data_IF_394788383943
#
_entry.id   IF_394788383943
#
_cell.length_a   1.000
_cell.length_b   1.000
_cell.length_c   1.000
_cell.angle_alpha   90.00
_cell.angle_beta   90.00
_cell.angle_gamma   90.00
#
_symmetry.space_group_name_H-M   'P 1'
#
loop_
_entity.id
_entity.type
_entity.pdbx_description
1 polymer ?
#
# COMPACT_ATOMS: atom_id res chain seq x y z
N UNK A 1 12.95 -12.75 -0.89
CA UNK A 1 12.33 -11.39 -0.83
C UNK A 1 13.32 -10.53 0.69
N UNK A 2 14.23 -9.28 0.52
CA UNK A 2 14.83 -8.60 1.47
C UNK A 2 13.75 -7.75 2.08
N UNK A 3 13.36 -7.70 3.22
CA UNK A 3 12.27 -6.75 3.70
C UNK A 3 13.28 -5.56 4.12
N UNK A 4 12.32 -4.71 3.60
CA UNK A 4 12.68 -2.79 3.50
C UNK A 4 12.66 -2.46 4.73
N UNK A 5 12.76 -1.39 5.19
CA UNK A 5 12.50 -0.55 6.88
C UNK A 5 11.75 0.40 5.90
N UNK A 6 10.78 0.88 6.89
CA UNK A 6 9.63 1.54 6.24
C UNK A 6 9.79 3.03 7.51
N UNK A 7 9.39 4.20 7.31
CA UNK A 7 9.41 5.66 8.25
C UNK A 7 8.23 5.89 8.78
N UNK A 8 7.26 5.22 8.11
CA UNK A 8 5.94 5.75 8.47
C UNK A 8 4.74 4.67 8.50
N UNK A 9 3.40 4.72 9.08
CA UNK A 9 2.72 3.51 9.68
C UNK A 9 1.18 4.23 8.89
N UNK A 10 0.69 3.46 7.91
CA UNK A 10 -0.46 3.99 7.01
C UNK A 10 -1.59 2.66 7.66
N UNK A 11 -2.18 3.65 8.20
CA UNK A 11 -3.64 2.94 8.92
C UNK A 11 -5.05 3.32 8.25
N UNK A 12 -5.44 2.22 7.31
CA UNK A 12 -6.91 2.43 6.61
C UNK A 12 -8.01 2.03 8.06
N UNK A 13 -9.00 2.61 7.94
CA UNK A 13 -9.92 2.52 8.59
C UNK A 13 -11.34 3.09 8.07
N UNK A 14 -12.84 2.40 8.91
CA UNK A 14 -13.93 2.95 8.21
C UNK A 14 -14.11 4.22 8.06
N UNK A 15 -15.10 5.01 7.23
CA UNK A 15 -15.40 6.33 7.39
C UNK A 15 -16.68 6.41 8.67
N UNK A 16 -16.42 7.91 9.28
CA UNK A 16 -17.40 8.18 10.29
C UNK A 16 -17.15 7.83 11.78
N UNK A 17 -17.83 8.14 12.45
CA UNK A 17 -17.35 8.35 14.07
C UNK A 17 -16.57 7.52 14.83
N UNK A 18 -17.27 6.17 14.69
CA UNK A 18 -16.57 4.89 15.15
C UNK A 18 -15.64 4.36 14.19
N UNK A 19 -15.07 4.69 13.20
CA UNK A 19 -13.84 4.69 12.29
C UNK A 19 -12.78 5.64 12.50
N UNK A 20 -12.94 6.75 11.54
CA UNK A 20 -11.56 7.62 11.06
C UNK A 20 -11.84 8.78 12.41
N UNK A 21 -13.29 9.06 12.81
CA UNK A 21 -13.35 9.38 14.17
C UNK A 21 -12.60 8.67 15.25
N UNK A 22 -12.86 7.82 15.46
CA UNK A 22 -12.06 7.09 16.61
C UNK A 22 -10.68 6.87 16.62
N UNK A 23 -10.29 7.03 15.12
CA UNK A 23 -8.52 7.17 15.11
C UNK A 23 -7.85 8.52 15.61
N UNK A 24 -8.82 9.48 14.81
CA UNK A 24 -8.28 10.79 15.24
C UNK A 24 -8.45 11.08 16.98
N UNK A 25 -9.83 10.74 17.74
CA UNK A 25 -9.16 10.24 18.87
C UNK A 25 -8.42 9.47 20.22
N UNK A 26 -7.71 8.67 19.51
CA UNK A 26 -6.54 7.99 19.82
C UNK A 26 -5.54 8.40 19.42
N UNK A 27 -4.97 9.55 17.95
CA UNK A 27 -4.11 10.60 17.62
C UNK A 27 -3.94 11.48 18.42
N UNK A 28 -5.00 11.98 19.13
CA UNK A 28 -5.53 13.24 20.05
C UNK A 28 -4.77 12.56 21.45
N UNK A 29 -4.08 11.68 22.30
CA UNK A 29 -4.02 10.94 22.99
C UNK A 29 -2.52 10.88 23.33
N UNK A 30 -1.52 11.20 24.10
CA UNK A 30 -0.64 10.04 24.76
C UNK A 30 -0.58 8.81 23.84
N UNK A 31 0.14 7.96 23.72
CA UNK A 31 1.89 8.43 23.43
C UNK A 31 1.90 9.68 21.98
N UNK A 32 0.78 9.96 21.42
CA UNK A 32 1.36 10.37 19.74
C UNK A 32 1.04 11.99 20.36
N UNK A 33 2.26 12.52 19.31
CA UNK A 33 2.40 13.95 19.32
C UNK A 33 1.92 14.38 17.64
N UNK A 34 1.46 15.44 18.03
CA UNK A 34 1.51 16.01 16.55
C UNK A 34 2.44 17.26 16.41
N UNK A 35 2.57 17.06 14.93
CA UNK A 35 3.39 18.44 14.24
C UNK A 35 2.86 18.52 12.81
N UNK A 36 2.19 19.89 12.71
CA UNK A 36 1.90 19.93 11.66
C UNK A 36 0.93 19.48 11.30
N UNK A 37 0.26 18.78 10.37
CA UNK A 37 -0.59 18.05 9.81
C UNK A 37 -0.33 16.70 10.10
N UNK A 38 0.80 16.26 10.60
CA UNK A 38 0.96 14.48 10.76
C UNK A 38 1.61 14.40 12.23
N UNK A 39 1.13 13.28 12.09
CA UNK A 39 0.95 12.57 13.89
C UNK A 39 1.87 11.39 14.11
N UNK A 40 2.84 11.11 14.71
CA UNK A 40 3.98 10.79 15.44
C UNK A 40 3.85 9.90 16.76
N UNK A 41 4.56 8.78 16.76
CA UNK A 41 4.79 8.28 18.20
C UNK A 41 5.94 8.07 18.30
N UNK A 42 7.05 8.18 19.20
CA UNK A 42 8.45 8.24 20.04
C UNK A 42 9.02 6.48 20.17
N UNK A 43 9.68 5.65 19.48
CA UNK A 43 9.85 4.45 19.58
C UNK A 43 11.02 4.41 20.57
N UNK A 44 10.84 4.12 22.02
CA UNK A 44 12.23 4.08 22.85
C UNK A 44 13.29 3.59 22.41
N UNK A 45 12.61 2.16 21.64
CA UNK A 45 14.15 0.92 21.43
C UNK A 45 15.00 1.33 20.81
N UNK A 46 14.66 2.29 19.14
CA UNK A 46 14.84 2.90 18.28
C UNK A 46 15.51 3.97 18.21
N UNK A 47 14.99 4.96 19.50
CA UNK A 47 15.09 6.44 19.59
C UNK A 47 14.67 7.10 18.68
N UNK A 48 13.85 6.87 17.66
CA UNK A 48 13.34 7.60 16.11
C UNK A 48 11.64 7.49 16.24
N UNK A 49 11.10 9.05 15.96
CA UNK A 49 9.45 9.38 15.98
C UNK A 49 9.68 8.53 14.54
N UNK A 50 8.37 8.04 14.32
CA UNK A 50 7.60 7.08 13.42
C UNK A 50 6.28 7.48 13.13
N UNK A 51 6.11 8.18 11.78
CA UNK A 51 5.08 9.01 11.17
C UNK A 51 3.85 8.02 11.58
N UNK A 52 2.30 8.49 11.38
CA UNK A 52 1.81 7.53 11.23
C UNK A 52 0.32 8.27 10.75
N UNK A 53 -0.60 7.69 9.87
CA UNK A 53 -1.15 7.84 8.52
C UNK A 53 -2.49 7.73 9.59
N UNK A 54 -3.35 8.10 9.01
CA UNK A 54 -4.83 7.96 9.15
C UNK A 54 -5.58 7.90 7.50
N UNK A 55 -6.63 7.01 7.10
CA UNK A 55 -6.76 6.63 5.75
C UNK A 55 -7.86 6.31 6.19
N UNK A 56 -9.01 6.76 5.53
CA UNK A 56 -10.37 6.43 4.99
C UNK A 56 -10.66 5.00 4.16
N UNK A 57 -10.96 4.28 4.64
CA UNK A 57 -11.45 2.66 3.53
C UNK A 57 -12.12 2.83 2.77
N UNK A 58 -11.61 2.72 1.33
CA UNK A 58 -12.46 2.96 0.55
C UNK A 58 -12.22 4.28 -0.56
N UNK A 59 -11.69 5.34 0.51
CA UNK A 59 -11.38 6.88 -0.31
C UNK A 59 -10.58 6.81 -1.00
N UNK A 60 -10.16 7.10 -2.30
CA UNK A 60 -9.73 7.36 -3.62
C UNK A 60 -9.58 6.00 -3.75
N UNK A 61 -7.78 5.49 -3.96
CA UNK A 61 -7.61 4.42 -4.64
C UNK A 61 -7.30 3.28 -3.36
N UNK A 62 -7.63 3.73 -2.06
CA UNK A 62 -7.09 2.45 -0.65
C UNK A 62 -8.79 2.00 -0.85
N UNK A 63 -8.85 0.46 -0.98
CA UNK A 63 -9.33 -0.77 -0.77
C UNK A 63 -10.85 -0.77 0.38
N UNK A 64 -11.52 -1.19 0.29
CA UNK A 64 -12.31 -1.22 1.03
C UNK A 64 -11.82 -2.73 2.08
N UNK A 65 -12.37 -2.50 3.48
CA UNK A 65 -11.72 -3.53 4.35
C UNK A 65 -12.44 -4.69 4.48
N UNK A 66 -13.05 -5.21 3.16
CA UNK A 66 -13.51 -6.64 3.07
C UNK A 66 -12.65 -7.05 2.27
N UNK A 67 -11.87 -6.58 2.04
CA UNK A 67 -10.52 -6.82 1.25
C UNK A 67 -9.06 -6.86 2.08
N UNK A 68 -9.01 -6.80 3.61
CA UNK A 68 -8.37 -7.22 4.35
C UNK A 68 -7.94 -8.51 4.44
N UNK A 69 -6.87 -8.69 4.96
CA UNK A 69 -6.79 -10.47 5.68
C UNK A 69 -6.06 -10.11 7.03
N UNK A 70 -6.06 -10.85 8.25
CA UNK A 70 -5.79 -11.05 9.35
C UNK A 70 -5.02 -11.46 9.41
N UNK A 71 -3.64 -11.47 9.46
CA UNK A 71 -1.97 -11.98 9.68
C UNK A 71 -1.73 -11.33 11.66
N UNK A 72 -1.15 -12.84 11.72
CA UNK A 72 -0.46 -12.75 12.93
C UNK A 72 1.25 -12.02 12.93
N UNK A 73 0.88 -11.27 13.46
CA UNK A 73 2.74 -10.51 13.78
C UNK A 73 2.68 -11.39 14.79
N UNK A 74 3.56 -12.18 14.82
CA UNK A 74 4.48 -12.69 15.82
C UNK A 74 3.51 -13.20 16.54
N UNK A 75 3.97 -13.82 18.43
CA UNK A 75 2.99 -14.46 19.48
C UNK A 75 1.88 -13.31 19.83
N UNK A 76 1.75 -12.67 19.87
CA UNK A 76 0.79 -11.90 20.36
C UNK A 76 0.04 -10.54 19.88
N UNK A 77 0.39 -10.08 18.38
CA UNK A 77 -0.26 -9.14 17.59
C UNK A 77 -0.74 -9.70 16.41
N UNK A 78 -2.20 -8.93 16.28
CA UNK A 78 -3.01 -9.70 14.97
C UNK A 78 -3.15 -8.08 14.61
N UNK A 79 -2.88 -8.06 13.37
CA UNK A 79 -3.16 -7.29 12.42
C UNK A 79 -3.63 -7.55 11.18
N UNK A 80 -4.78 -6.53 10.79
CA UNK A 80 -5.20 -6.45 9.15
C UNK A 80 -3.99 -5.83 8.30
N UNK A 81 -3.72 -6.99 7.70
CA UNK A 81 -3.23 -6.12 5.99
C UNK A 81 -3.67 -6.21 4.80
N UNK A 82 -3.82 -5.70 3.87
CA UNK A 82 -3.90 -5.70 2.54
C UNK A 82 -3.23 -6.86 2.09
N UNK A 83 -3.86 -7.82 1.33
CA UNK A 83 -3.98 -8.84 0.40
C UNK A 83 -2.39 -8.32 -0.33
N UNK A 84 -1.91 -8.88 -1.04
CA UNK A 84 -0.60 -8.68 -1.84
C UNK A 84 -1.15 -7.87 -3.54
N UNK A 85 -2.47 -8.55 -3.57
CA UNK A 85 -3.29 -7.76 -5.09
C UNK A 85 -3.10 -6.42 -4.45
N UNK A 86 -3.89 -5.96 -3.16
CA UNK A 86 -4.25 -4.68 -2.80
C UNK A 86 -3.53 -4.22 -2.55
N UNK A 87 -2.19 -4.63 -2.25
CA UNK A 87 -0.95 -3.16 -2.28
C UNK A 87 -0.27 -3.60 -3.61
N UNK A 88 -0.68 -4.13 -4.30
CA UNK A 88 0.02 -4.11 -5.71
C UNK A 88 -1.12 -2.87 -6.49
N UNK A 89 -2.39 -3.26 -6.40
CA UNK A 89 -3.20 -1.81 -6.75
C UNK A 89 -2.68 -0.41 -6.18
N UNK A 90 -2.47 -0.32 -5.14
CA UNK A 90 -1.77 0.68 -4.66
C UNK A 90 -0.76 0.98 -4.95
N UNK A 91 0.32 0.24 -5.45
CA UNK A 91 1.70 0.69 -6.33
C UNK A 91 1.13 1.41 -7.56
N UNK A 92 0.42 0.61 -8.07
CA UNK A 92 -0.11 0.69 -9.79
C UNK A 92 -0.51 2.59 -9.41
N UNK A 93 -1.54 2.77 -8.61
CA UNK A 93 -1.90 3.83 -8.75
C UNK A 93 -1.20 4.60 -8.49
N UNK A 94 -0.18 4.68 -7.57
CA UNK A 94 1.14 5.75 -7.39
C UNK A 94 1.84 5.75 -8.46
N UNK A 95 2.00 4.68 -9.13
CA UNK A 95 2.95 4.55 -10.56
C UNK A 95 1.79 5.22 -11.57
N UNK A 96 1.12 5.89 -11.66
CA UNK A 96 -0.33 6.60 -12.75
C UNK A 96 0.55 8.44 -12.58
N UNK A 97 0.99 8.37 -11.50
CA UNK A 97 1.82 10.07 -11.17
C UNK A 97 2.62 10.21 -11.83
N UNK A 98 2.98 11.01 -12.45
CA UNK A 98 4.13 11.51 -12.96
C UNK A 98 5.48 11.86 -12.07
N UNK A 99 4.82 12.43 -10.83
CA UNK A 99 6.08 12.78 -9.50
C UNK A 99 6.25 11.62 -9.21
N UNK A 100 5.60 10.67 -8.83
CA UNK A 100 6.03 9.32 -8.54
C UNK A 100 7.46 8.76 -9.19
N UNK A 101 6.89 8.68 -10.40
CA UNK A 101 7.70 8.26 -11.45
C UNK A 101 9.35 9.31 -11.59
N UNK A 102 9.42 10.48 -11.29
CA UNK A 102 10.78 10.99 -11.53
C UNK A 102 11.30 11.20 -10.27
N UNK A 103 10.45 11.05 -9.08
CA UNK A 103 11.03 12.08 -7.75
C UNK A 103 11.23 10.97 -7.00
N UNK A 104 11.83 11.02 -5.51
CA UNK A 104 12.57 10.57 -4.81
C UNK A 104 11.66 9.27 -4.19
N UNK A 105 10.64 9.04 -4.42
CA UNK A 105 9.83 8.28 -4.05
C UNK A 105 9.94 6.68 -5.17
N UNK A 106 10.23 6.81 -6.10
CA UNK A 106 10.34 6.08 -7.83
C UNK A 106 11.27 4.55 -7.49
N UNK A 107 12.30 4.77 -6.83
CA UNK A 107 13.08 3.47 -7.01
C UNK A 107 12.48 2.39 -5.96
N UNK A 108 11.86 3.22 -4.52
CA UNK A 108 10.84 2.53 -3.41
C UNK A 108 9.75 1.85 -4.14
N UNK A 109 8.89 2.38 -5.14
CA UNK A 109 7.94 2.05 -5.77
C UNK A 109 8.60 0.96 -6.91
N UNK A 110 9.29 0.94 -7.37
CA UNK A 110 9.53 -0.04 -8.41
C UNK A 110 9.97 -1.42 -7.53
N UNK A 111 10.88 -1.17 -6.29
CA UNK A 111 10.78 -2.21 -5.91
C UNK A 111 9.51 -2.74 -5.15
N UNK A 112 9.28 -2.60 -4.32
CA UNK A 112 7.89 -3.04 -4.09
C UNK A 112 6.72 -3.38 -5.11
N UNK A 113 6.61 -2.50 -6.43
CA UNK A 113 5.60 -2.70 -7.11
C UNK A 113 6.39 -4.46 -8.28
N UNK A 114 7.41 -4.42 -8.36
CA UNK A 114 7.91 -5.89 -8.44
C UNK A 114 8.09 -6.94 -7.75
N UNK A 115 8.49 -6.54 -5.95
CA UNK A 115 8.75 -7.68 -5.49
C UNK A 115 7.17 -8.20 -5.18
N UNK A 116 5.86 -7.27 -5.15
CA UNK A 116 4.58 -8.24 -4.84
C UNK A 116 4.57 -8.73 -5.61
N UNK A 117 4.15 -7.99 -7.37
CA UNK A 117 4.02 -9.33 -8.56
C UNK A 117 4.90 -10.26 -8.55
N UNK A 118 6.28 -10.26 -7.91
CA UNK A 118 6.75 -11.33 -8.32
C UNK A 118 6.77 -12.83 -7.17
N UNK A 119 6.48 -12.24 -6.10
CA UNK A 119 5.22 -12.57 -4.77
C UNK A 119 4.22 -13.49 -5.36
N UNK A 120 3.57 -13.17 -5.68
CA UNK A 120 1.87 -13.26 -6.26
C UNK A 120 2.44 -14.27 -7.67
N UNK A 121 3.11 -14.33 -8.57
CA UNK A 121 3.16 -15.20 -9.59
C UNK A 121 4.00 -16.71 -8.72
N UNK A 122 4.63 -16.03 -7.86
CA UNK A 122 5.45 -17.17 -7.24
C UNK A 122 4.23 -18.27 -6.56
N UNK A 123 3.90 -17.53 -6.15
CA UNK A 123 2.20 -18.13 -5.05
C UNK A 123 1.67 -18.63 -6.06
N UNK A 124 1.57 -18.88 -7.16
CA UNK A 124 0.45 -19.37 -8.88
C UNK A 124 -0.64 -17.92 -8.10
N UNK A 125 -1.07 -16.83 -7.44
CA UNK A 125 -1.84 -16.16 -7.27
C UNK A 125 -2.27 -15.09 -8.40
N UNK A 126 -3.46 -15.43 -9.17
CA UNK A 126 -4.05 -14.38 -10.51
C UNK A 126 -4.91 -13.76 -9.78
N UNK A 127 -4.38 -12.00 -10.61
CA UNK A 127 -5.01 -10.63 -10.07
C UNK A 127 -5.49 -10.47 -11.61
N UNK A 128 -6.91 -10.09 -11.38
CA UNK A 128 -7.12 -9.57 -12.68
C UNK A 128 -6.93 -7.90 -12.80
N UNK A 129 -6.12 -8.20 -14.09
CA UNK A 129 -5.60 -6.87 -14.38
C UNK A 129 -6.30 -6.47 -15.39
N UNK A 130 -6.99 -7.02 -16.17
CA UNK A 130 -8.39 -6.80 -17.05
C UNK A 130 -9.48 -5.92 -16.59
N UNK A 131 -9.75 -6.19 -15.26
CA UNK A 131 -10.71 -5.24 -14.13
C UNK A 131 -9.83 -4.03 -13.26
N UNK A 132 -8.73 -4.19 -13.43
CA UNK A 132 -8.37 -2.68 -13.30
C UNK A 132 -8.96 -1.46 -13.97
N UNK A 133 -9.39 -0.52 -12.64
CA UNK A 133 -10.02 0.81 -13.45
C UNK A 133 -8.95 2.17 -12.66
N UNK A 134 -9.04 3.04 -13.09
CA UNK A 134 -8.80 4.99 -12.52
C UNK A 134 -7.35 4.46 -12.34
N UNK A 135 -6.55 4.97 -11.94
CA UNK A 135 -5.07 5.24 -10.99
C UNK A 135 -4.74 3.57 -11.98
N UNK A 136 -4.82 3.00 -11.37
CA UNK A 136 -4.37 1.50 -11.15
C UNK A 136 -4.07 1.12 -12.59
N UNK A 137 -5.19 1.69 -13.31
CA UNK A 137 -5.37 0.96 -14.73
C UNK A 137 -4.08 1.95 -15.96
N UNK A 138 -4.27 3.37 -15.20
CA UNK A 138 -3.10 4.27 -16.12
C UNK A 138 -1.53 3.67 -15.39
N UNK A 139 -1.17 3.26 -14.61
CA UNK A 139 -0.05 3.49 -13.86
C UNK A 139 0.03 1.90 -14.37
N UNK A 140 -0.56 0.69 -14.36
CA UNK A 140 -0.26 -0.41 -15.05
C UNK A 140 0.37 -0.11 -16.61
N UNK A 141 -0.39 0.69 -17.12
CA UNK A 141 -0.46 0.96 -18.68
C UNK A 141 0.84 1.49 -18.40
N UNK A 142 1.28 2.91 -17.89
CA UNK A 142 2.40 3.42 -17.61
C UNK A 142 3.88 2.69 -17.48
N UNK A 143 3.65 1.73 -16.78
CA UNK A 143 4.75 0.61 -15.91
C UNK A 143 5.09 -0.21 -17.33
N UNK A 144 3.93 -0.92 -18.06
CA UNK A 144 4.48 -1.83 -19.24
C UNK A 144 5.25 -1.06 -20.85
N UNK A 145 4.43 0.05 -20.33
CA UNK A 145 4.95 0.88 -21.22
C UNK A 145 6.42 1.05 -21.01
N UNK A 146 6.73 1.82 -19.97
CA UNK A 146 8.54 2.28 -19.34
C UNK A 146 9.50 0.75 -19.40
N UNK A 147 8.87 -0.02 -18.57
CA UNK A 147 9.82 -1.54 -18.22
C UNK A 147 10.00 -2.41 -19.60
N UNK A 148 8.70 -2.10 -20.57
CA UNK A 148 8.39 -3.48 -21.56
C UNK A 148 8.40 -4.77 -20.86
N UNK A 149 7.92 -5.04 -19.48
CA UNK A 149 7.66 -6.23 -19.44
C UNK A 149 6.35 -6.96 -19.30
N UNK A 150 5.54 -6.44 -20.91
CA UNK A 150 4.24 -6.96 -20.82
C UNK A 150 4.07 -8.84 -20.46
N UNK A 151 5.08 -9.64 -20.62
CA UNK A 151 4.87 -11.05 -20.39
C UNK A 151 5.14 -11.48 -18.50
N UNK A 152 5.52 -10.40 -17.96
CA UNK A 152 5.68 -10.68 -16.35
C UNK A 152 4.31 -10.43 -16.70
N UNK A 153 3.64 -9.68 -16.69
CA UNK A 153 2.34 -9.04 -16.18
C UNK A 153 0.71 -10.05 -16.51
N UNK A 154 1.19 -11.05 -17.97
CA UNK A 154 0.40 -12.09 -18.22
C UNK A 154 0.54 -12.81 -17.24
N UNK A 155 1.85 -13.34 -16.49
CA UNK A 155 1.52 -14.41 -15.46
C UNK A 155 0.61 -14.35 -13.99
N UNK A 156 0.35 -13.21 -14.05
CA UNK A 156 -0.85 -12.91 -13.36
C UNK A 156 -1.58 -12.95 -13.95
N UNK A 157 -2.50 -12.16 -15.01
CA UNK A 157 -3.27 -12.56 -15.93
C UNK A 157 -3.26 -12.64 -17.27
N UNK A 158 -3.33 -13.95 -18.03
CA UNK A 158 -3.18 -14.41 -19.51
C UNK A 158 -3.99 -13.23 -20.41
N UNK A 159 -5.31 -13.17 -19.69
CA UNK A 159 -5.99 -12.62 -20.97
C UNK A 159 -5.37 -10.55 -20.83
N UNK A 160 -4.20 -10.15 -20.22
CA UNK A 160 -3.89 -9.12 -20.39
C UNK A 160 -3.25 -8.40 -21.62
N UNK A 161 -3.14 -7.43 -22.45
CA UNK A 161 -2.87 -7.24 -23.70
C UNK A 161 -1.61 -5.77 -23.86
N UNK A 162 -1.87 -5.51 -22.50
CA UNK A 162 -1.48 -4.20 -22.78
C UNK A 162 -2.34 -2.56 -22.75
#
# INVERSE_FOLDING_TARGET
MTARTTADIDISVPNGQVGYGTLLDIFNKGPFIQYKDNRYFYVHSSGNFVEVDGIIAGWQNFPKLTEAKIIKAGPQMQLNFLEPAGLLRLKLASWASPTRRTGPKRNGDMSDTTSIRDLLIDNNRRVSLKGLDGDAAVGLKAWVKEFRDLNKWQLLDPSYKG
#
